data_IF_172672298894
#
_entry.id   IF_172672298894
#
_cell.length_a   1.000
_cell.length_b   1.000
_cell.length_c   1.000
_cell.angle_alpha   90.00
_cell.angle_beta   90.00
_cell.angle_gamma   90.00
#
_symmetry.space_group_name_H-M   'P 1'
#
loop_
_entity.id
_entity.type
_entity.pdbx_description
1 polymer ?
#
# COMPACT_ATOMS: atom_id res chain seq x y z
N UNK A 1 11.90 -11.60 5.03
CA UNK A 1 12.70 -11.22 3.88
C UNK A 1 14.00 -10.63 4.49
N UNK A 2 13.98 -9.81 5.39
CA UNK A 2 15.24 -9.30 5.60
C UNK A 2 16.08 -10.26 6.47
N UNK A 3 15.09 -10.59 7.84
CA UNK A 3 15.78 -11.56 8.61
C UNK A 3 16.31 -13.03 8.05
N UNK A 4 16.38 -13.36 6.55
CA UNK A 4 16.35 -14.26 5.60
C UNK A 4 15.45 -15.92 5.90
N UNK A 5 14.56 -15.29 6.38
CA UNK A 5 13.26 -16.79 6.68
C UNK A 5 12.68 -17.16 5.17
N UNK A 6 12.45 -15.84 4.23
CA UNK A 6 11.77 -15.70 3.08
C UNK A 6 12.77 -15.22 1.97
N UNK A 7 12.41 -16.15 0.98
CA UNK A 7 14.07 -15.44 -0.60
C UNK A 7 13.13 -14.52 -1.23
N UNK A 8 11.88 -15.04 -1.78
CA UNK A 8 11.00 -13.98 -2.28
C UNK A 8 9.10 -13.34 -1.19
N UNK A 9 9.39 -12.44 -1.15
CA UNK A 9 8.11 -11.70 -0.81
C UNK A 9 6.85 -11.05 -1.26
N UNK A 10 6.14 -10.72 -1.42
CA UNK A 10 4.76 -9.77 -2.14
C UNK A 10 4.20 -8.88 -1.31
N UNK A 11 4.44 -7.33 -1.42
CA UNK A 11 4.22 -6.54 -0.56
C UNK A 11 4.21 -5.03 -1.38
N UNK A 12 3.71 -4.18 -0.73
CA UNK A 12 3.93 -2.78 -1.33
C UNK A 12 5.11 -2.19 -1.47
N UNK A 13 5.36 -1.45 -2.57
CA UNK A 13 7.01 -0.79 -2.72
C UNK A 13 7.56 -0.20 -1.54
N UNK A 14 6.93 0.42 -1.20
CA UNK A 14 7.00 1.51 0.37
C UNK A 14 7.22 0.83 1.76
N UNK A 15 6.72 -0.26 1.82
CA UNK A 15 6.99 -1.44 2.62
C UNK A 15 8.04 -1.95 2.77
N UNK A 16 8.90 -2.55 1.39
CA UNK A 16 10.18 -2.53 0.97
C UNK A 16 10.94 -1.57 1.39
N UNK A 17 10.63 -0.62 1.16
CA UNK A 17 11.78 0.86 1.32
C UNK A 17 12.34 0.92 2.81
N UNK A 18 10.98 1.11 3.49
CA UNK A 18 10.91 0.57 5.09
C UNK A 18 11.90 0.06 5.61
N UNK A 19 12.06 -1.23 5.27
CA UNK A 19 12.96 -1.97 5.33
C UNK A 19 14.40 -2.37 5.41
N UNK A 20 14.63 -1.81 3.94
CA UNK A 20 15.88 -1.50 3.26
C UNK A 20 16.08 0.23 4.50
N UNK A 21 15.41 1.05 4.53
CA UNK A 21 16.06 2.45 5.33
C UNK A 21 15.87 2.23 6.50
N UNK A 22 14.95 1.91 7.14
CA UNK A 22 14.47 1.92 8.74
C UNK A 22 15.39 0.79 8.78
N UNK A 23 15.16 -0.14 8.76
CA UNK A 23 15.53 -1.59 9.19
C UNK A 23 16.83 -1.81 8.90
N UNK A 24 17.64 -1.46 8.07
CA UNK A 24 18.94 -1.42 7.26
C UNK A 24 19.15 -2.80 6.65
N UNK A 25 17.86 -3.75 5.90
CA UNK A 25 17.98 -4.71 4.95
C UNK A 25 18.59 -4.36 3.83
N UNK A 26 19.62 -3.99 3.89
CA UNK A 26 20.49 -3.54 2.47
C UNK A 26 20.44 -4.63 0.91
N UNK A 27 20.00 -5.78 1.88
CA UNK A 27 20.08 -7.28 0.95
C UNK A 27 18.69 -7.61 0.44
N UNK A 28 17.73 -6.18 0.88
CA UNK A 28 16.20 -6.92 -0.15
C UNK A 28 16.40 -6.04 -1.20
N UNK A 29 16.07 -6.60 -2.50
CA UNK A 29 16.17 -5.74 -3.86
C UNK A 29 14.30 -5.94 -4.17
N UNK A 30 13.90 -4.75 -5.13
CA UNK A 30 12.79 -4.81 -5.27
C UNK A 30 12.73 -5.08 -6.66
N UNK A 31 11.80 -5.88 -6.79
CA UNK A 31 11.09 -5.95 -7.87
C UNK A 31 9.67 -5.23 -8.76
N UNK A 32 10.14 -4.72 -9.68
CA UNK A 32 9.05 -4.19 -9.92
C UNK A 32 8.39 -4.99 -11.40
N UNK A 33 7.73 -5.57 -12.01
CA UNK A 33 6.93 -6.79 -12.73
C UNK A 33 6.90 -5.69 -13.79
N UNK A 34 7.04 -6.45 -15.23
CA UNK A 34 7.73 -5.71 -16.40
C UNK A 34 6.27 -5.92 -17.42
N UNK A 35 5.17 -6.73 -16.61
CA UNK A 35 3.54 -6.61 -17.11
C UNK A 35 2.72 -5.62 -16.06
N UNK A 36 3.71 -4.81 -15.24
CA UNK A 36 2.91 -3.59 -14.97
C UNK A 36 2.76 -4.09 -13.17
N UNK A 37 2.00 -3.25 -12.37
CA UNK A 37 1.52 -2.89 -11.08
C UNK A 37 0.21 -2.98 -10.97
N UNK A 38 -0.43 -3.12 -9.84
CA UNK A 38 -1.30 -2.29 -9.48
C UNK A 38 -0.80 -0.85 -8.53
N UNK A 39 -2.13 -0.19 -8.11
CA UNK A 39 -1.96 0.88 -7.07
C UNK A 39 -2.87 0.71 -6.49
N UNK A 40 -3.36 1.28 -5.35
CA UNK A 40 -4.04 1.63 -4.56
C UNK A 40 -3.87 3.05 -3.98
N UNK A 41 -5.30 4.03 -3.62
CA UNK A 41 -5.11 5.12 -3.23
C UNK A 41 -6.01 5.13 -1.62
N UNK A 42 -5.39 5.17 -0.63
CA UNK A 42 -5.87 6.23 0.61
C UNK A 42 -6.64 7.06 0.45
N UNK A 43 -7.94 6.75 1.52
CA UNK A 43 -8.94 7.89 1.46
C UNK A 43 -9.40 7.74 2.68
N UNK A 44 -10.08 9.23 3.35
CA UNK A 44 -10.75 9.83 4.29
C UNK A 44 -11.80 10.56 3.49
N UNK A 45 -12.52 9.86 4.94
CA UNK A 45 -14.38 10.53 4.30
C UNK A 45 -14.77 11.17 5.95
N UNK A 46 -16.07 12.20 5.64
CA UNK A 46 -16.90 12.58 6.89
C UNK A 46 -18.02 11.22 7.06
N UNK A 47 -17.98 10.82 8.37
CA UNK A 47 -19.36 9.85 8.23
C UNK A 47 -20.62 10.83 8.30
N UNK A 48 -21.57 10.25 7.72
CA UNK A 48 -23.19 11.10 7.85
C UNK A 48 -23.41 11.26 8.82
N UNK A 49 -23.82 12.10 9.73
CA UNK A 49 -24.53 12.60 11.16
C UNK A 49 -22.88 12.55 11.60
N UNK A 50 -21.92 12.93 11.58
CA UNK A 50 -20.83 13.28 12.37
C UNK A 50 -21.10 14.34 12.99
N UNK A 51 -20.68 14.33 14.71
CA UNK A 51 -20.76 15.40 15.56
C UNK A 51 -20.24 16.29 15.29
N UNK A 52 -18.95 16.69 15.50
CA UNK A 52 -18.63 17.62 14.91
C UNK A 52 -18.10 18.22 13.58
N UNK A 53 -19.09 18.11 12.69
CA UNK A 53 -18.84 17.83 10.63
C UNK A 53 -17.53 19.38 10.76
N UNK A 54 -17.56 20.58 11.11
CA UNK A 54 -16.78 22.19 10.93
C UNK A 54 -15.42 21.47 11.28
N UNK A 55 -14.93 20.68 12.51
CA UNK A 55 -14.06 20.19 12.85
C UNK A 55 -13.30 19.17 12.01
N UNK A 56 -14.15 18.28 11.21
CA UNK A 56 -14.04 16.92 10.96
C UNK A 56 -13.69 17.63 9.02
N UNK A 57 -13.88 18.52 8.60
CA UNK A 57 -13.97 19.10 7.44
C UNK A 57 -12.25 19.93 7.51
N UNK A 58 -12.56 20.97 8.64
CA UNK A 58 -10.79 21.68 8.81
C UNK A 58 -9.62 20.35 9.20
N UNK A 59 -10.17 19.20 9.48
CA UNK A 59 -9.26 18.13 9.88
C UNK A 59 -8.58 17.39 8.15
N UNK A 60 -9.54 17.12 7.88
CA UNK A 60 -9.50 16.81 6.30
C UNK A 60 -8.74 17.85 5.26
N UNK A 61 -8.81 19.43 5.18
CA UNK A 61 -8.31 19.96 4.56
C UNK A 61 -6.69 19.86 5.27
N UNK A 62 -6.19 20.27 6.24
CA UNK A 62 -4.92 19.76 6.72
C UNK A 62 -4.77 18.44 6.69
N UNK A 63 -4.86 17.25 6.47
CA UNK A 63 -4.55 16.53 6.40
C UNK A 63 -4.38 16.31 5.07
N UNK A 64 -4.76 16.88 4.07
CA UNK A 64 -4.63 16.83 2.70
C UNK A 64 -3.80 17.90 2.29
N UNK A 65 -2.94 18.65 3.40
CA UNK A 65 -1.83 19.97 2.50
C UNK A 65 -0.69 19.17 2.63
N UNK A 66 0.15 19.69 1.79
CA UNK A 66 1.66 19.61 1.55
C UNK A 66 2.36 19.73 3.00
N UNK A 67 2.15 20.43 3.73
CA UNK A 67 2.48 20.42 5.17
C UNK A 67 2.15 19.03 5.95
N UNK A 68 1.16 18.70 5.56
CA UNK A 68 0.88 17.34 6.45
C UNK A 68 0.99 15.96 5.89
N UNK A 69 1.13 15.82 4.37
CA UNK A 69 1.23 14.51 3.92
C UNK A 69 2.78 14.62 3.83
N UNK A 70 3.62 15.60 3.62
CA UNK A 70 5.08 15.11 3.42
C UNK A 70 5.74 14.71 4.77
N UNK A 71 4.97 14.88 5.98
CA UNK A 71 5.41 14.28 7.35
C UNK A 71 5.50 12.90 7.27
N UNK A 72 4.93 12.31 6.13
CA UNK A 72 4.61 10.56 6.38
C UNK A 72 6.39 10.04 5.89
N UNK A 73 7.17 10.83 5.00
CA UNK A 73 8.12 10.41 5.04
C UNK A 73 9.25 10.43 5.69
N UNK A 74 9.21 11.52 6.59
CA UNK A 74 10.26 11.62 8.20
C UNK A 74 9.77 10.81 9.55
N UNK A 75 8.62 9.68 9.35
CA UNK A 75 7.87 8.85 9.68
C UNK A 75 8.28 7.17 9.62
N UNK A 76 8.81 7.15 8.25
CA UNK A 76 8.80 6.12 7.87
C UNK A 76 8.51 5.47 7.40
N UNK A 77 6.96 5.98 6.56
CA UNK A 77 6.10 6.22 5.44
C UNK A 77 6.87 6.28 3.52
N UNK A 78 7.22 5.93 3.09
CA UNK A 78 7.76 6.27 1.95
C UNK A 78 6.78 6.07 0.58
N UNK A 79 5.54 6.48 0.66
CA UNK A 79 4.46 6.12 -0.13
C UNK A 79 4.63 7.37 -1.45
N UNK A 80 4.10 7.17 -2.46
CA UNK A 80 3.75 8.33 -3.61
C UNK A 80 3.14 8.69 -2.86
N UNK A 81 2.26 10.45 -2.25
CA UNK A 81 1.61 11.46 -2.31
C UNK A 81 1.00 12.09 -3.42
N UNK A 82 -0.30 11.87 -3.54
CA UNK A 82 -1.43 11.98 -4.53
C UNK A 82 -1.69 13.86 -4.62
N UNK A 83 -1.14 14.47 -3.83
CA UNK A 83 -1.16 16.31 -3.92
C UNK A 83 -0.12 16.28 -4.59
N UNK A 84 -1.09 17.25 -5.87
CA UNK A 84 0.28 18.09 -7.29
C UNK A 84 1.33 19.03 -6.31
N UNK A 85 1.18 19.40 -5.47
CA UNK A 85 1.98 20.38 -5.26
C UNK A 85 3.21 19.84 -3.68
N UNK A 86 2.67 18.42 -3.17
CA UNK A 86 3.93 17.93 -2.76
C UNK A 86 4.94 17.51 -3.31
N UNK A 87 6.05 17.34 -2.38
CA UNK A 87 7.22 16.87 -2.48
C UNK A 87 7.51 15.87 -2.12
N UNK A 88 7.43 14.74 -3.28
CA UNK A 88 7.38 13.30 -3.22
C UNK A 88 8.60 12.83 -2.18
N UNK A 89 8.54 11.54 -1.38
CA UNK A 89 9.57 10.92 -1.10
C UNK A 89 11.01 11.30 -1.60
N UNK A 90 12.18 11.63 -1.23
CA UNK A 90 13.59 10.89 -2.32
C UNK A 90 13.61 9.55 -2.19
N UNK A 91 12.93 8.45 -1.41
CA UNK A 91 13.03 7.53 -1.81
C UNK A 91 11.80 6.48 -2.71
N UNK A 92 10.99 7.63 -2.76
CA UNK A 92 9.92 7.08 -3.74
C UNK A 92 11.01 6.98 -5.38
N UNK A 93 11.58 8.20 -5.89
CA UNK A 93 12.69 8.21 -6.72
C UNK A 93 13.20 7.16 -7.07
N UNK A 94 13.26 6.18 -5.89
CA UNK A 94 14.63 4.88 -5.66
C UNK A 94 13.38 3.86 -6.10
N UNK A 95 12.56 3.88 -6.19
CA UNK A 95 11.55 2.46 -6.66
C UNK A 95 11.59 2.30 -8.33
N UNK A 96 12.28 2.88 -8.85
CA UNK A 96 12.05 2.79 -10.73
C UNK A 96 10.91 2.64 -10.94
N UNK A 97 9.59 3.49 -10.30
CA UNK A 97 8.05 3.13 -10.38
C UNK A 97 7.83 4.38 -11.34
N UNK A 98 7.52 4.43 -12.42
CA UNK A 98 6.39 5.56 -12.76
C UNK A 98 5.30 5.47 -12.58
N UNK A 99 4.89 6.62 -11.49
CA UNK A 99 3.36 6.51 -11.39
C UNK A 99 2.37 6.46 -12.40
N UNK A 100 2.18 6.76 -13.24
CA UNK A 100 1.59 7.18 -14.44
C UNK A 100 1.62 5.77 -14.77
N UNK A 101 2.58 4.49 -15.12
CA UNK A 101 2.46 3.83 -15.58
C UNK A 101 2.39 2.51 -15.04
N UNK A 102 1.19 2.24 -14.89
CA UNK A 102 0.59 1.42 -14.26
C UNK A 102 -0.56 0.63 -14.57
N UNK A 103 -0.35 -0.69 -14.17
CA UNK A 103 -1.82 -1.54 -14.91
C UNK A 103 -2.97 -0.60 -14.86
N UNK A 104 -4.48 -0.62 -15.78
CA UNK A 104 -5.63 -0.01 -15.86
C UNK A 104 -5.92 -1.20 -14.73
N UNK A 105 -6.18 -0.57 -13.76
CA UNK A 105 -7.25 -1.64 -12.56
C UNK A 105 -8.78 -1.60 -13.01
N UNK A 106 -9.38 -2.22 -12.73
CA UNK A 106 -10.62 -2.07 -12.82
C UNK A 106 -11.68 -2.16 -11.40
N UNK A 107 -11.58 -0.97 -10.54
CA UNK A 107 -12.29 -1.04 -9.50
C UNK A 107 -13.39 -1.68 -9.30
N UNK A 108 -14.44 -1.59 -10.06
CA UNK A 108 -15.61 -1.64 -9.88
C UNK A 108 -16.02 -3.62 -10.26
N UNK A 109 -15.03 -3.97 -11.23
CA UNK A 109 -15.25 -5.08 -11.40
C UNK A 109 -14.13 -6.11 -9.73
N UNK A 110 -13.15 -5.82 -9.32
CA UNK A 110 -12.65 -5.96 -8.26
C UNK A 110 -14.02 -5.94 -6.89
N UNK A 111 -14.66 -4.64 -6.89
CA UNK A 111 -15.22 -4.35 -6.37
C UNK A 111 -16.90 -5.52 -6.13
N UNK A 112 -17.16 -6.04 -7.28
CA UNK A 112 -17.82 -6.86 -7.15
C UNK A 112 -17.88 -8.31 -7.13
N UNK A 113 -16.42 -8.75 -7.49
CA UNK A 113 -15.81 -10.27 -7.48
C UNK A 113 -14.53 -9.96 -6.30
N UNK A 114 -14.36 -9.61 -5.51
CA UNK A 114 -13.48 -9.66 -4.56
C UNK A 114 -13.80 -10.85 -3.83
N UNK A 115 -14.72 -11.38 -3.46
CA UNK A 115 -14.96 -12.42 -2.70
C UNK A 115 -14.72 -13.84 -3.56
N UNK A 116 -15.24 -13.76 -4.52
CA UNK A 116 -14.62 -15.02 -5.77
C UNK A 116 -13.20 -15.18 -6.07
N UNK A 117 -11.94 -13.63 -6.04
CA UNK A 117 -11.37 -13.57 -6.17
C UNK A 117 -10.05 -14.07 -4.91
N UNK A 118 -10.69 -13.67 -3.97
CA UNK A 118 -10.43 -14.49 -2.40
C UNK A 118 -10.23 -15.90 -2.57
N UNK A 119 -11.51 -16.36 -3.06
CA UNK A 119 -11.44 -18.22 -2.70
C UNK A 119 -10.78 -18.83 -4.07
N UNK A 120 -10.31 -17.85 -5.02
CA UNK A 120 -9.29 -18.21 -5.90
C UNK A 120 -8.08 -18.65 -5.79
N UNK A 121 -7.68 -17.66 -4.85
CA UNK A 121 -6.45 -17.15 -4.23
C UNK A 121 -6.24 -18.74 -3.07
N UNK A 122 -7.05 -18.71 -2.28
CA UNK A 122 -6.90 -19.31 -0.86
C UNK A 122 -6.95 -21.03 -1.71
N UNK A 123 -7.82 -21.17 -2.84
CA UNK A 123 -7.92 -22.40 -3.39
C UNK A 123 -6.84 -23.21 -3.87
N UNK A 124 -5.48 -22.09 -4.50
CA UNK A 124 -4.77 -22.13 -5.58
C UNK A 124 -3.72 -21.95 -4.50
N UNK A 125 -3.67 -21.31 -3.25
CA UNK A 125 -2.41 -21.78 -1.41
C UNK A 125 -2.67 -23.36 -1.19
N UNK A 126 -3.99 -23.35 -0.63
CA UNK A 126 -4.46 -24.94 -0.18
C UNK A 126 -3.50 -25.97 -1.06
N UNK A 127 -3.88 -25.73 -2.79
CA UNK A 127 -3.45 -26.82 -3.60
C UNK A 127 -1.57 -26.42 -3.59
N UNK A 128 -1.44 -25.90 -3.64
CA UNK A 128 0.32 -25.62 -3.30
C UNK A 128 0.63 -26.02 -2.03
N UNK A 129 -0.02 -26.60 -0.93
CA UNK A 129 0.75 -26.93 0.43
C UNK A 129 1.22 -25.48 1.35
N UNK A 130 0.78 -24.15 0.91
CA UNK A 130 1.31 -23.03 1.72
C UNK A 130 0.61 -23.07 2.68
N UNK A 131 0.83 -23.15 3.76
CA UNK A 131 0.79 -22.06 5.07
C UNK A 131 -0.43 -20.60 5.00
N UNK A 132 -1.84 -20.87 4.61
CA UNK A 132 -2.96 -19.80 3.76
C UNK A 132 -3.07 -18.86 5.28
N UNK A 133 -2.34 -19.07 6.17
CA UNK A 133 -2.72 -18.71 8.11
C UNK A 133 -4.66 -18.42 8.09
N UNK A 134 -5.02 -19.05 7.12
CA UNK A 134 -6.89 -19.38 7.51
C UNK A 134 -6.99 -19.17 9.38
N UNK A 135 -6.56 -19.28 10.01
CA UNK A 135 -6.82 -19.61 11.58
C UNK A 135 -6.32 -17.92 12.12
N UNK A 136 -5.62 -17.12 11.02
CA UNK A 136 -5.49 -16.17 11.48
C UNK A 136 -6.49 -15.00 11.39
N UNK A 137 -7.82 -15.20 10.23
CA UNK A 137 -8.75 -14.40 10.10
C UNK A 137 -10.07 -15.14 10.41
N UNK A 138 -10.15 -16.18 10.85
CA UNK A 138 -11.38 -16.41 12.12
C UNK A 138 -11.49 -15.82 13.53
N UNK A 139 -10.21 -15.27 13.52
CA UNK A 139 -10.45 -14.43 15.39
C UNK A 139 -11.35 -13.43 15.46
N UNK A 140 -11.97 -12.70 13.74
CA UNK A 140 -12.56 -11.28 14.37
C UNK A 140 -13.55 -11.10 14.11
#
# INVERSE_FOLDING_TARGET
MGTGECVIGVGFLHDGMTQIVDNGYGNIQRVIPSSGTSFEIGATAIFKGAAHPNAAKLWIEYALSPECVELAQDNGSYQFLVIDNATQPAQAAEFGLDPDNVMDYDFEDAKNNIGTYIEEVMDALSKSGADTGEDRFKTA
#
